data_IF_495501475983
#
_entry.id   IF_495501475983
#
_cell.length_a   1.000
_cell.length_b   1.000
_cell.length_c   1.000
_cell.angle_alpha   90.00
_cell.angle_beta   90.00
_cell.angle_gamma   90.00
#
_symmetry.space_group_name_H-M   'P 1'
#
loop_
_entity.id
_entity.type
_entity.pdbx_description
1 polymer ?
#
# COMPACT_ATOMS: atom_id res chain seq x y z
N UNK A 1 -0.45 -18.10 -6.13
CA UNK A 1 0.82 -17.90 -5.78
C UNK A 1 0.39 -17.09 -3.95
N UNK A 2 1.16 -17.28 -3.03
CA UNK A 2 1.15 -16.61 -1.81
C UNK A 2 1.67 -14.83 -1.74
N UNK A 3 1.53 -14.23 -0.45
CA UNK A 3 1.99 -12.96 -0.82
C UNK A 3 3.08 -12.82 -0.62
N UNK A 4 3.86 -13.76 0.11
CA UNK A 4 5.69 -13.79 0.41
C UNK A 4 6.25 -14.47 -1.17
N UNK A 5 5.22 -15.75 -1.61
CA UNK A 5 5.99 -15.37 -3.08
C UNK A 5 6.01 -14.47 -3.92
N UNK A 6 4.82 -13.56 -3.75
CA UNK A 6 4.81 -12.12 -4.80
C UNK A 6 6.17 -11.40 -4.22
N UNK A 7 6.42 -11.02 -3.11
CA UNK A 7 7.26 -10.68 -2.96
C UNK A 7 8.60 -10.26 -3.13
N UNK A 8 9.05 -12.42 -3.12
CA UNK A 8 10.41 -12.28 -3.17
C UNK A 8 10.39 -12.21 -5.26
N UNK A 9 9.28 -12.51 -5.58
CA UNK A 9 9.21 -12.46 -7.09
C UNK A 9 9.47 -11.10 -7.46
N UNK A 10 8.82 -9.90 -6.89
CA UNK A 10 8.54 -8.54 -7.18
C UNK A 10 10.10 -7.68 -6.66
N UNK A 11 10.71 -8.13 -5.56
CA UNK A 11 12.60 -7.99 -4.79
C UNK A 11 13.16 -8.67 -6.24
N UNK A 12 12.90 -9.84 -7.06
CA UNK A 12 13.64 -10.26 -7.86
C UNK A 12 13.72 -9.21 -9.39
N UNK A 13 12.55 -9.17 -9.57
CA UNK A 13 11.82 -7.92 -10.80
C UNK A 13 12.39 -6.90 -10.57
N UNK A 14 12.77 -6.31 -9.19
CA UNK A 14 13.32 -5.04 -9.31
C UNK A 14 14.91 -5.08 -9.14
N UNK A 15 15.34 -6.01 -8.87
CA UNK A 15 16.96 -5.96 -8.48
C UNK A 15 17.47 -6.25 -10.47
N UNK A 16 16.54 -6.87 -11.36
CA UNK A 16 16.88 -7.28 -12.62
C UNK A 16 16.78 -5.86 -13.29
N UNK A 17 16.10 -4.27 -12.69
CA UNK A 17 15.78 -3.33 -13.22
C UNK A 17 16.87 -2.49 -12.93
N UNK A 18 17.58 -2.87 -11.66
CA UNK A 18 18.57 -1.38 -10.90
C UNK A 18 17.76 -0.60 -10.34
N UNK A 19 16.30 -0.92 -10.16
CA UNK A 19 15.37 -0.18 -9.16
C UNK A 19 15.42 -1.08 -7.53
N UNK A 20 16.14 -2.11 -7.17
CA UNK A 20 15.96 -2.11 -5.63
C UNK A 20 16.89 -1.22 -4.13
N UNK A 21 17.66 -0.16 -5.13
CA UNK A 21 18.99 0.46 -4.73
C UNK A 21 17.68 1.61 -4.22
N UNK A 22 17.95 1.84 -2.57
CA UNK A 22 17.81 3.41 -2.13
C UNK A 22 17.35 4.34 -3.23
N UNK A 23 16.27 5.00 -3.22
CA UNK A 23 15.92 5.73 -3.98
C UNK A 23 14.53 6.82 -3.79
N UNK A 24 14.31 7.40 -3.77
CA UNK A 24 12.86 8.63 -3.30
C UNK A 24 11.98 8.24 -4.47
N UNK A 25 12.52 8.17 -5.69
CA UNK A 25 11.44 8.12 -7.54
C UNK A 25 9.82 6.80 -6.32
N UNK A 26 10.37 5.81 -5.94
CA UNK A 26 9.37 4.85 -6.05
C UNK A 26 8.46 6.01 -4.64
N UNK A 27 8.87 7.19 -4.10
CA UNK A 27 7.59 7.36 -3.03
C UNK A 27 6.72 8.66 -4.82
N UNK A 28 7.94 8.98 -5.33
CA UNK A 28 6.89 9.45 -6.65
C UNK A 28 5.65 8.65 -7.25
N UNK A 29 6.11 7.84 -7.84
CA UNK A 29 5.64 6.46 -8.46
C UNK A 29 4.35 6.17 -7.80
N UNK A 30 4.37 5.81 -6.23
CA UNK A 30 3.06 5.81 -5.15
C UNK A 30 2.35 6.72 -5.41
N UNK A 31 2.43 8.50 -5.91
CA UNK A 31 1.83 9.26 -5.66
C UNK A 31 1.30 9.85 -7.40
N UNK A 32 2.09 8.63 -8.06
CA UNK A 32 1.32 8.57 -9.26
C UNK A 32 0.50 7.48 -9.83
N UNK A 33 0.15 6.66 -8.45
CA UNK A 33 -0.52 5.34 -8.55
C UNK A 33 -1.55 5.69 -8.07
N UNK A 34 -1.72 6.34 -7.25
CA UNK A 34 -2.65 6.77 -6.25
C UNK A 34 -3.25 7.50 -7.18
N UNK A 35 -3.01 8.59 -8.02
CA UNK A 35 -3.51 9.76 -8.77
C UNK A 35 -4.82 8.87 -9.95
N UNK A 36 -3.81 7.70 -10.69
CA UNK A 36 -4.46 6.51 -11.60
C UNK A 36 -5.78 5.85 -10.83
N UNK A 37 -5.52 5.96 -9.44
CA UNK A 37 -7.09 5.02 -8.52
C UNK A 37 -7.66 6.09 -8.42
N UNK A 38 -7.29 6.81 -8.30
CA UNK A 38 -8.25 8.31 -8.31
C UNK A 38 -9.40 8.58 -8.94
N UNK A 39 -8.50 8.96 -10.76
CA UNK A 39 -9.04 9.03 -11.90
C UNK A 39 -9.98 7.60 -11.86
N UNK A 40 -9.95 5.99 -11.82
CA UNK A 40 -10.49 5.37 -12.09
C UNK A 40 -11.77 5.30 -11.03
N UNK A 41 -11.76 5.22 -10.46
CA UNK A 41 -12.96 5.37 -8.80
C UNK A 41 -13.46 6.40 -9.73
N UNK A 42 -13.43 7.89 -9.77
CA UNK A 42 -14.08 9.10 -10.33
C UNK A 42 -14.82 8.70 -11.92
N UNK A 43 -14.16 8.54 -12.60
CA UNK A 43 -15.12 7.59 -14.02
C UNK A 43 -15.73 6.39 -14.01
N UNK A 44 -16.11 5.43 -12.17
CA UNK A 44 -16.30 3.80 -12.43
C UNK A 44 -15.44 3.08 -13.47
N UNK A 45 -14.41 3.25 -13.70
CA UNK A 45 -13.41 2.48 -14.60
C UNK A 45 -13.00 1.15 -13.79
N UNK A 46 -13.99 -0.18 -13.49
CA UNK A 46 -13.41 -1.00 -12.65
C UNK A 46 -11.85 -1.88 -12.60
N UNK A 47 -11.71 -1.85 -14.14
CA UNK A 47 -11.02 -2.20 -14.47
C UNK A 47 -9.49 -1.99 -14.00
N UNK A 48 -9.29 -0.83 -14.27
CA UNK A 48 -8.48 0.55 -14.30
C UNK A 48 -8.44 -0.10 -12.63
N UNK A 49 -8.71 0.23 -11.60
CA UNK A 49 -9.43 0.03 -10.74
C UNK A 49 -8.60 -0.90 -10.06
N UNK A 50 -8.67 -1.86 -10.71
CA UNK A 50 -8.34 -3.03 -9.96
C UNK A 50 -6.99 -3.52 -10.49
N UNK A 51 -6.72 -2.58 -11.60
CA UNK A 51 -5.49 -2.78 -12.14
C UNK A 51 -4.01 -1.38 -10.72
N UNK A 52 -4.54 -0.39 -11.02
CA UNK A 52 -4.31 0.88 -9.66
C UNK A 52 -3.59 0.19 -8.72
N UNK A 53 -4.91 -0.73 -7.87
CA UNK A 53 -4.95 -0.81 -6.59
C UNK A 53 -3.57 -2.42 -6.68
N UNK A 54 -3.37 -2.66 -7.86
CA UNK A 54 -1.93 -3.73 -8.24
C UNK A 54 -0.98 -3.33 -8.16
N UNK A 55 -0.79 -2.04 -8.80
CA UNK A 55 0.44 -1.01 -9.07
C UNK A 55 1.00 -0.45 -7.46
N UNK A 56 -0.24 0.22 -7.06
CA UNK A 56 0.05 0.79 -5.54
C UNK A 56 0.78 -0.45 -4.39
N UNK A 57 0.71 -1.84 -4.50
CA UNK A 57 1.38 -3.04 -4.07
C UNK A 57 2.38 -3.12 -4.38
N UNK A 58 2.49 -3.17 -5.70
CA UNK A 58 3.71 -2.97 -6.65
C UNK A 58 4.37 -2.64 -5.95
N UNK A 59 4.64 -1.11 -5.87
CA UNK A 59 5.48 0.50 -5.97
C UNK A 59 5.59 -0.21 -4.42
N UNK A 60 4.62 -0.27 -3.41
CA UNK A 60 4.93 -0.18 -2.09
C UNK A 60 6.21 -1.50 -1.43
N UNK A 61 5.60 -2.39 -2.03
CA UNK A 61 6.58 -3.96 -1.66
C UNK A 61 8.48 -3.52 -2.35
N UNK A 62 8.41 -2.61 -3.89
CA UNK A 62 9.38 -1.88 -4.05
C UNK A 62 10.25 -1.06 -3.19
N UNK A 63 9.70 -0.63 -2.76
CA UNK A 63 9.32 0.68 -1.41
C UNK A 63 10.44 0.37 -0.25
N UNK A 64 9.52 -1.05 -0.08
CA UNK A 64 9.71 -1.92 1.28
C UNK A 64 11.29 -2.28 1.04
N UNK A 65 11.28 -2.59 0.67
CA UNK A 65 12.82 -3.90 -0.27
C UNK A 65 13.58 -2.30 -0.35
N UNK A 66 13.36 -1.31 -1.17
CA UNK A 66 14.59 -0.41 -1.11
C UNK A 66 15.05 0.79 0.47
N UNK A 67 14.25 0.09 0.76
CA UNK A 67 14.32 0.73 2.88
C UNK A 67 14.79 -0.09 3.39
N UNK A 68 15.18 -1.66 2.88
CA UNK A 68 15.21 -2.93 3.52
C UNK A 68 14.33 -3.13 5.10
N UNK A 69 13.34 -2.64 4.39
CA UNK A 69 12.09 -3.37 5.33
C UNK A 69 10.98 -4.89 4.87
N UNK A 70 10.59 -5.21 5.62
CA UNK A 70 9.84 -6.51 5.01
C UNK A 70 7.99 -6.02 5.11
N UNK A 71 7.47 -5.95 3.87
CA UNK A 71 6.09 -5.63 3.60
C UNK A 71 5.11 -6.29 4.98
N UNK A 72 5.22 -7.90 4.98
CA UNK A 72 4.67 -8.32 5.52
C UNK A 72 4.98 -7.99 7.40
N UNK A 73 5.81 -7.82 7.80
CA UNK A 73 6.10 -7.32 8.90
C UNK A 73 5.71 -5.96 9.09
N UNK A 74 5.61 -4.61 8.38
CA UNK A 74 5.19 -3.66 7.95
C UNK A 74 3.40 -3.48 8.33
N UNK A 75 2.67 -4.76 7.68
CA UNK A 75 1.61 -4.94 7.40
C UNK A 75 0.81 -5.60 8.68
N UNK A 76 1.71 -6.68 9.82
CA UNK A 76 1.57 -7.14 11.06
C UNK A 76 1.43 -6.46 11.61
N UNK A 77 2.25 -5.38 11.81
CA UNK A 77 2.64 -4.18 13.14
C UNK A 77 1.33 -3.55 12.97
N UNK A 78 0.85 -3.03 11.94
CA UNK A 78 -0.32 -2.04 11.74
C UNK A 78 -1.73 -2.76 12.01
N UNK A 79 -1.80 -4.16 11.02
CA UNK A 79 -2.31 -4.81 12.07
C UNK A 79 -3.00 -4.86 13.50
N UNK A 80 -1.62 -5.20 13.90
CA UNK A 80 -1.46 -5.48 15.66
C UNK A 80 -2.37 -4.07 16.00
N UNK A 81 -1.89 -3.05 15.48
CA UNK A 81 -2.60 -1.54 16.11
C UNK A 81 -4.01 -1.52 15.74
N UNK A 82 -4.77 -1.85 14.70
CA UNK A 82 -6.17 -1.98 14.62
C UNK A 82 -6.76 -2.81 14.81
N UNK A 83 -6.47 -3.92 15.26
CA UNK A 83 -7.39 -5.10 16.11
C UNK A 83 -7.92 -4.99 17.38
N UNK A 84 -7.38 -3.90 17.90
CA UNK A 84 -7.98 -3.07 19.30
C UNK A 84 -8.16 -1.97 19.09
N UNK A 85 -8.77 -1.42 18.22
CA UNK A 85 -9.12 0.02 18.13
C UNK A 85 -10.77 -0.11 18.54
N UNK A 86 -11.36 0.60 19.68
CA UNK A 86 -12.66 0.90 19.77
C UNK A 86 -12.81 2.24 19.38
N UNK A 87 -13.81 2.38 18.63
CA UNK A 87 -15.01 3.28 17.88
C UNK A 87 -15.84 3.01 17.18
N UNK A 88 -16.24 4.43 16.70
CA UNK A 88 -17.77 4.54 15.46
C UNK A 88 -17.38 4.66 14.47
N UNK A 89 -17.97 4.19 12.86
CA UNK A 89 -18.43 5.06 11.62
C UNK A 89 -19.27 5.71 11.89
N UNK A 90 -18.51 6.86 11.60
CA UNK A 90 -19.34 8.04 11.58
C UNK A 90 -19.05 8.49 9.97
N UNK A 91 -20.31 8.59 9.08
CA UNK A 91 -20.13 8.75 7.64
C UNK A 91 -19.45 8.23 6.76
N UNK A 92 -19.23 7.03 6.84
CA UNK A 92 -18.36 5.91 6.17
C UNK A 92 -16.96 5.82 6.92
N UNK A 93 -16.68 6.91 7.82
CA UNK A 93 -15.12 7.22 8.29
C UNK A 93 -15.02 6.25 9.90
N UNK A 94 -14.15 5.40 10.28
CA UNK A 94 -13.99 4.83 11.35
C UNK A 94 -12.75 6.05 12.37
N UNK A 95 -14.02 6.24 13.45
CA UNK A 95 -13.44 7.42 14.51
C UNK A 95 -13.18 6.52 16.03
N UNK A 96 -11.69 6.95 16.56
CA UNK A 96 -11.67 6.25 17.88
C UNK A 96 -12.33 6.77 18.94
N UNK A 97 -12.40 6.13 19.59
CA UNK A 97 -13.13 6.34 20.66
C UNK A 97 -12.41 7.62 21.04
N UNK A 98 -10.92 7.67 21.69
CA UNK A 98 -10.32 8.97 22.00
C UNK A 98 -10.25 10.34 21.63
N UNK A 99 -10.99 10.18 20.00
CA UNK A 99 -11.13 11.21 19.38
C UNK A 99 -13.22 11.47 18.93
N UNK A 100 -13.47 10.99 19.81
CA UNK A 100 -14.76 11.26 20.43
C UNK A 100 -15.46 12.08 20.94
N UNK A 101 -14.01 12.29 22.57
CA UNK A 101 -14.16 13.09 23.62
C UNK A 101 -13.86 14.08 23.39
N UNK A 102 -14.09 14.87 22.67
CA UNK A 102 -13.94 16.71 22.42
C UNK A 102 -14.86 17.55 23.09
#
# INVERSE_FOLDING_TARGET
MTFEEINERLKKWADDRNIGEYSDKQIMKLFEEIGELSEAINKNMSEQEIDAVGDIQVVLIILCYQRGLDPIECLNNAYNVIKDRTGKTINGTFVKSEDLEG
#
